data_IF_726789657177
#
_entry.id   IF_726789657177
#
_cell.length_a   1.000
_cell.length_b   1.000
_cell.length_c   1.000
_cell.angle_alpha   90.00
_cell.angle_beta   90.00
_cell.angle_gamma   90.00
#
_symmetry.space_group_name_H-M   'P 1'
#
loop_
_entity.id
_entity.type
_entity.pdbx_description
1 polymer ?
#
# COMPACT_ATOMS: atom_id res chain seq x y z
N UNK A 1 -19.46 4.55 4.11
CA UNK A 1 -18.12 4.16 4.25
C UNK A 1 -17.02 4.90 4.08
N UNK A 2 -16.15 5.66 5.20
CA UNK A 2 -14.91 6.26 5.11
C UNK A 2 -14.07 5.17 4.09
N UNK A 3 -13.40 6.05 2.78
CA UNK A 3 -12.22 5.65 2.07
C UNK A 3 -11.00 6.22 2.63
N UNK A 4 -10.00 4.95 3.48
CA UNK A 4 -8.59 5.12 3.81
C UNK A 4 -7.80 4.48 2.75
N UNK A 5 -6.89 5.64 2.24
CA UNK A 5 -5.69 5.21 1.30
C UNK A 5 -4.77 6.30 0.64
N UNK A 6 -4.27 6.17 1.83
CA UNK A 6 -3.32 7.46 2.02
C UNK A 6 -2.53 6.66 3.24
N UNK A 7 -1.02 6.22 3.76
CA UNK A 7 -0.20 5.97 4.75
C UNK A 7 -0.71 6.79 6.10
N UNK A 8 -0.75 8.24 5.75
CA UNK A 8 -1.03 8.83 7.00
C UNK A 8 -2.17 8.68 7.58
N UNK A 9 -3.22 8.56 6.48
CA UNK A 9 -4.63 8.41 7.48
C UNK A 9 -4.44 6.93 8.09
N UNK A 10 -4.08 5.70 6.88
CA UNK A 10 -4.45 4.33 7.86
C UNK A 10 -3.43 4.38 9.19
N UNK A 11 -2.42 5.64 9.09
CA UNK A 11 -1.58 5.01 10.77
C UNK A 11 -2.74 6.35 11.74
N UNK A 12 -3.73 6.88 11.45
CA UNK A 12 -4.52 7.76 12.06
C UNK A 12 -5.82 6.93 12.08
N UNK A 13 -6.28 5.72 12.31
CA UNK A 13 -7.69 5.46 11.61
C UNK A 13 -8.11 5.58 13.46
N UNK A 14 -7.30 5.34 14.50
CA UNK A 14 -8.30 5.84 15.64
C UNK A 14 -8.52 7.14 15.98
N UNK A 15 -7.31 8.22 15.50
CA UNK A 15 -8.03 9.72 15.76
C UNK A 15 -9.48 9.85 14.59
N UNK A 16 -9.38 9.30 13.30
CA UNK A 16 -10.63 9.42 12.70
C UNK A 16 -11.57 8.97 12.88
N UNK A 17 -12.03 8.02 13.50
CA UNK A 17 -12.95 7.21 13.37
C UNK A 17 -13.46 7.36 14.79
N UNK A 18 -12.58 8.06 16.16
CA UNK A 18 -12.98 8.52 17.60
C UNK A 18 -13.88 9.69 17.34
N UNK A 19 -12.96 10.32 16.11
CA UNK A 19 -13.48 12.14 15.83
C UNK A 19 -14.83 11.55 15.07
N UNK A 20 -15.22 10.75 13.70
CA UNK A 20 -16.05 10.59 13.33
C UNK A 20 -17.22 9.94 14.50
N UNK A 21 -17.35 9.55 15.14
CA UNK A 21 -17.87 9.00 16.37
C UNK A 21 -18.61 9.91 17.41
N UNK A 22 -17.57 11.03 17.91
CA UNK A 22 -18.08 12.05 18.86
C UNK A 22 -18.77 12.91 18.20
N UNK A 23 -18.43 13.48 16.84
CA UNK A 23 -19.57 14.44 15.55
C UNK A 23 -20.33 13.98 15.44
N UNK A 24 -20.70 12.29 15.60
CA UNK A 24 -22.17 12.07 14.86
C UNK A 24 -23.15 11.96 16.34
N UNK A 25 -21.84 11.59 17.33
CA UNK A 25 -23.44 11.70 19.02
C UNK A 25 -23.76 13.46 18.55
N UNK A 26 -22.35 14.09 18.76
CA UNK A 26 -22.85 15.89 19.18
C UNK A 26 -24.33 16.18 17.62
N UNK A 27 -24.33 15.91 17.29
CA UNK A 27 -24.89 15.68 15.92
C UNK A 27 -26.41 15.27 16.04
N UNK A 28 -26.52 14.54 16.94
CA UNK A 28 -27.43 13.51 17.04
C UNK A 28 -27.82 12.30 16.51
N UNK A 29 -26.64 11.62 16.00
CA UNK A 29 -27.01 10.70 15.19
C UNK A 29 -26.16 9.55 15.93
N UNK A 30 -27.18 8.41 16.44
CA UNK A 30 -26.44 7.09 16.72
C UNK A 30 -25.66 6.13 15.94
N UNK A 31 -24.46 5.53 15.82
CA UNK A 31 -23.73 5.07 15.25
C UNK A 31 -23.93 3.44 15.58
N UNK A 32 -24.67 2.35 14.95
CA UNK A 32 -24.55 1.41 15.48
C UNK A 32 -23.66 0.50 15.09
N UNK A 33 -22.82 0.64 14.13
CA UNK A 33 -21.65 0.07 13.16
C UNK A 33 -21.07 1.00 12.65
N UNK A 34 -19.85 0.51 12.09
CA UNK A 34 -18.91 1.45 11.39
C UNK A 34 -18.53 -0.22 10.27
N UNK A 35 -18.35 1.16 8.89
CA UNK A 35 -17.59 0.26 8.05
C UNK A 35 -16.43 1.64 7.41
N UNK A 36 -15.42 0.54 7.25
CA UNK A 36 -14.42 1.59 6.86
C UNK A 36 -13.53 0.56 5.58
N UNK A 37 -12.95 1.39 4.70
CA UNK A 37 -12.34 0.81 3.65
C UNK A 37 -11.15 1.17 3.37
N UNK A 38 -10.20 0.25 3.38
CA UNK A 38 -9.01 0.54 3.32
C UNK A 38 -8.09 0.28 2.16
N UNK A 39 -7.44 1.36 1.21
CA UNK A 39 -7.20 1.02 -0.10
C UNK A 39 -5.92 0.42 -0.04
N UNK A 40 -5.54 -0.41 -0.74
CA UNK A 40 -3.84 -0.98 -1.13
C UNK A 40 -3.42 -0.56 -2.05
N UNK A 41 -3.98 -0.17 -3.18
CA UNK A 41 -2.95 -0.20 -4.17
C UNK A 41 -2.41 1.67 -4.09
N UNK A 42 -3.47 2.72 -3.83
CA UNK A 42 -2.57 4.30 -3.87
C UNK A 42 -1.31 3.86 -2.69
N UNK A 43 -1.61 3.57 -1.40
CA UNK A 43 -0.49 3.29 -0.40
C UNK A 43 0.94 2.76 -0.91
N UNK A 44 0.67 1.84 -1.94
CA UNK A 44 1.90 0.80 -2.58
C UNK A 44 2.43 1.83 -3.17
N UNK A 45 1.60 2.49 -4.71
CA UNK A 45 2.47 3.78 -5.21
C UNK A 45 2.61 4.44 -4.56
N UNK A 46 2.11 4.93 -3.65
CA UNK A 46 2.89 6.42 -3.28
C UNK A 46 4.04 5.97 -1.99
N UNK A 47 4.02 4.93 -1.13
CA UNK A 47 4.92 4.51 -0.60
C UNK A 47 5.74 3.47 -0.55
N UNK A 48 5.52 2.79 -1.65
CA UNK A 48 6.13 1.65 -1.53
C UNK A 48 5.32 0.13 -1.12
N UNK A 49 5.54 -0.78 -1.43
CA UNK A 49 4.67 -2.13 -1.36
C UNK A 49 4.70 -2.34 0.23
N UNK A 50 5.95 -2.54 1.52
CA UNK A 50 5.95 -2.81 2.66
C UNK A 50 5.31 -1.90 3.36
N UNK A 51 5.52 -0.37 3.35
CA UNK A 51 4.76 0.81 3.65
C UNK A 51 2.82 0.43 3.65
N UNK A 52 2.50 -0.01 2.65
CA UNK A 52 1.00 -0.22 2.48
C UNK A 52 0.46 -1.49 3.34
N UNK A 53 1.14 -2.99 2.87
CA UNK A 53 0.70 -3.67 4.04
C UNK A 53 1.14 -3.01 5.58
N UNK A 54 1.73 -2.68 5.99
CA UNK A 54 2.80 -2.30 7.35
C UNK A 54 1.12 -1.20 7.61
N UNK A 55 1.26 -0.53 7.03
CA UNK A 55 -0.40 0.71 7.19
C UNK A 55 -1.40 0.18 7.50
N UNK A 56 -2.43 -0.89 6.74
CA UNK A 56 -3.36 -1.53 6.56
C UNK A 56 -3.12 -2.36 7.93
N UNK A 57 -2.03 -2.99 8.55
CA UNK A 57 -2.37 -3.66 9.70
C UNK A 57 -2.41 -2.90 10.96
N UNK A 58 -2.12 -1.82 10.59
CA UNK A 58 -2.25 -0.59 11.86
C UNK A 58 -3.36 -0.19 12.03
N UNK A 59 -4.11 -0.18 10.64
CA UNK A 59 -5.32 0.43 10.67
C UNK A 59 -6.14 -0.90 10.90
N UNK A 60 -6.18 -1.64 10.41
CA UNK A 60 -7.36 -2.90 11.08
C UNK A 60 -6.63 -3.27 13.34
N UNK A 61 -6.06 -2.96 12.97
CA UNK A 61 -5.67 -3.00 15.08
C UNK A 61 -6.36 -1.74 15.32
N UNK A 62 -6.01 -0.69 14.75
CA UNK A 62 -6.81 0.32 15.21
C UNK A 62 -8.37 0.39 15.59
N UNK A 63 -8.75 0.23 14.36
CA UNK A 63 -10.35 -0.38 14.22
C UNK A 63 -11.04 -1.51 15.02
N UNK A 64 -10.08 -2.10 15.19
CA UNK A 64 -10.73 -2.62 16.47
C UNK A 64 -10.45 -2.71 17.92
N UNK A 65 -9.61 -1.44 18.03
CA UNK A 65 -9.31 -0.92 19.52
C UNK A 65 -10.47 -0.34 19.39
N UNK A 66 -10.76 0.40 18.65
CA UNK A 66 -12.21 1.53 18.37
C UNK A 66 -13.24 0.69 19.06
N UNK A 67 -13.36 -0.29 18.25
CA UNK A 67 -14.47 -1.36 18.12
C UNK A 67 -14.77 -1.53 20.14
N UNK A 68 -14.04 -1.98 20.70
CA UNK A 68 -13.91 -2.08 22.46
C UNK A 68 -14.31 -0.86 22.76
N UNK A 69 -13.61 0.14 22.45
CA UNK A 69 -13.61 1.53 23.78
C UNK A 69 -14.77 1.95 23.12
N UNK A 70 -15.54 1.91 22.19
CA UNK A 70 -16.70 2.55 21.84
C UNK A 70 -18.24 1.59 22.05
N UNK A 71 -17.60 0.51 22.04
CA UNK A 71 -18.48 -0.66 21.85
C UNK A 71 -19.83 -0.62 20.47
N UNK A 72 -18.60 -0.23 19.27
CA UNK A 72 -19.32 -0.42 18.62
C UNK A 72 -18.58 -1.23 17.33
N UNK A 73 -19.42 -2.26 16.44
CA UNK A 73 -18.92 -2.95 15.70
C UNK A 73 -17.99 -2.41 14.55
N UNK A 74 -17.13 -2.98 14.19
CA UNK A 74 -16.03 -2.40 12.89
C UNK A 74 -16.41 -3.20 12.33
N UNK A 75 -16.24 -3.39 10.48
CA UNK A 75 -16.61 -4.57 9.64
C UNK A 75 -15.18 -4.21 8.63
N UNK A 76 -13.93 -3.73 8.70
CA UNK A 76 -13.19 -3.63 8.36
C UNK A 76 -13.69 -4.36 6.32
N UNK A 77 -13.04 -3.04 5.12
CA UNK A 77 -13.25 -3.34 3.73
C UNK A 77 -11.86 -3.27 3.56
N UNK A 78 -10.89 -4.42 2.96
CA UNK A 78 -9.87 -4.30 1.81
C UNK A 78 -9.92 -4.20 0.57
N UNK A 79 -9.95 -2.81 0.32
CA UNK A 79 -9.85 -2.65 -1.26
C UNK A 79 -8.56 -3.14 -1.94
N UNK A 80 -8.34 -4.05 -2.45
CA UNK A 80 -7.66 -4.67 -2.75
C UNK A 80 -7.94 -5.27 -4.29
N UNK A 81 -6.59 -5.77 -4.90
CA UNK A 81 -7.12 -6.76 -6.35
C UNK A 81 -6.04 -7.66 -6.98
N UNK A 82 -5.41 -8.19 -7.98
CA UNK A 82 -4.74 -9.34 -8.65
C UNK A 82 -3.59 -8.76 -8.25
N UNK A 83 -3.22 -7.98 -8.22
CA UNK A 83 -1.61 -7.44 -8.84
C UNK A 83 -0.62 -7.05 -7.41
N UNK A 84 0.33 -7.66 -6.83
CA UNK A 84 0.94 -7.42 -5.76
C UNK A 84 0.69 -5.98 -4.67
N UNK A 85 1.27 -4.93 -5.39
CA UNK A 85 0.63 -3.65 -5.46
C UNK A 85 -0.23 -3.53 -4.95
N UNK A 86 -1.56 -4.12 -5.63
CA UNK A 86 -3.15 -4.11 -4.95
C UNK A 86 -3.24 -5.10 -3.81
N UNK A 87 -2.47 -6.15 -3.34
CA UNK A 87 -2.47 -6.88 -2.26
C UNK A 87 -2.85 -8.60 -2.66
N UNK A 88 -2.41 -8.60 -3.98
CA UNK A 88 -2.37 -9.78 -4.60
C UNK A 88 -3.57 -10.97 -4.16
N UNK A 89 -4.68 -10.61 -4.44
CA UNK A 89 -6.16 -11.04 -3.85
C UNK A 89 -6.04 -12.21 -5.11
N UNK A 90 -6.29 -13.13 -5.37
CA UNK A 90 -6.15 -14.30 -6.20
C UNK A 90 -6.14 -15.83 -5.45
N UNK A 91 -6.61 -16.93 -6.06
CA UNK A 91 -7.08 -17.87 -5.40
C UNK A 91 -5.40 -18.89 -5.53
N UNK A 92 -4.50 -18.11 -5.91
CA UNK A 92 -3.49 -19.19 -5.52
C UNK A 92 -2.48 -18.38 -4.23
N UNK A 93 -2.72 -17.26 -4.07
CA UNK A 93 -2.19 -16.18 -3.00
C UNK A 93 -3.26 -16.04 -1.80
N UNK A 94 -4.37 -16.67 -1.68
CA UNK A 94 -5.16 -16.11 -0.96
C UNK A 94 -4.91 -16.44 0.26
N UNK A 95 -4.08 -17.62 0.97
CA UNK A 95 -3.66 -18.04 2.31
C UNK A 95 -3.01 -16.86 2.66
N UNK A 96 -1.98 -16.23 2.23
CA UNK A 96 -1.00 -15.15 2.14
C UNK A 96 -1.91 -13.73 2.92
N UNK A 97 -3.04 -13.78 1.76
CA UNK A 97 -3.59 -12.50 1.79
C UNK A 97 -4.05 -12.48 3.58
N UNK A 98 -4.90 -13.68 3.47
CA UNK A 98 -6.10 -13.81 4.77
C UNK A 98 -4.88 -13.57 6.22
N UNK A 99 -3.54 -14.27 5.96
CA UNK A 99 -2.46 -14.32 7.17
C UNK A 99 -1.93 -13.34 7.41
N UNK A 100 -1.85 -11.94 6.09
CA UNK A 100 -1.41 -10.87 6.27
C UNK A 100 -2.77 -9.85 6.67
N UNK A 101 -3.53 -9.96 6.37
CA UNK A 101 -4.76 -9.23 6.97
C UNK A 101 -6.09 -9.86 7.76
N UNK A 102 -5.43 -10.43 9.01
CA UNK A 102 -6.27 -11.11 9.98
C UNK A 102 -7.63 -10.16 10.22
N UNK A 103 -8.38 -10.07 10.66
CA UNK A 103 -9.77 -9.30 11.23
C UNK A 103 -10.31 -8.53 10.45
N UNK A 104 -9.99 -8.94 8.88
CA UNK A 104 -10.93 -7.91 7.41
C UNK A 104 -12.30 -9.14 7.66
N UNK A 105 -13.23 -8.05 7.02
CA UNK A 105 -14.26 -8.52 7.44
C UNK A 105 -15.23 -8.58 5.78
N UNK A 106 -14.51 -7.60 4.88
CA UNK A 106 -14.54 -8.08 3.20
C UNK A 106 -13.45 -7.83 2.73
N UNK A 107 -13.44 -8.16 1.23
CA UNK A 107 -12.31 -7.92 0.28
C UNK A 107 -13.49 -7.64 -0.51
N UNK A 108 -12.46 -6.78 -1.56
CA UNK A 108 -13.15 -6.69 -2.78
C UNK A 108 -12.66 -7.32 -3.95
N UNK A 109 -13.27 -7.87 -4.64
CA UNK A 109 -13.11 -9.07 -6.11
C UNK A 109 -13.01 -7.96 -6.87
N UNK A 110 -11.96 -7.69 -7.90
CA UNK A 110 -11.92 -6.54 -8.93
C UNK A 110 -11.79 -7.10 -10.16
N UNK A 111 -12.40 -6.27 -11.34
CA UNK A 111 -12.61 -6.60 -12.50
C UNK A 111 -11.47 -7.34 -13.21
N UNK A 112 -10.18 -7.05 -12.52
CA UNK A 112 -8.83 -8.12 -13.31
C UNK A 112 -9.49 -9.79 -13.37
N UNK A 113 -9.76 -9.90 -11.05
CA UNK A 113 -9.90 -11.36 -11.50
C UNK A 113 -11.29 -11.90 -11.90
N UNK A 114 -12.39 -11.20 -12.50
CA UNK A 114 -13.10 -11.70 -13.35
C UNK A 114 -13.10 -11.96 -15.09
N UNK A 115 -11.98 -11.21 -15.10
CA UNK A 115 -11.77 -11.05 -17.29
C UNK A 115 -9.99 -11.72 -17.13
N UNK A 116 -9.33 -11.36 -16.12
CA UNK A 116 -8.18 -11.75 -16.44
C UNK A 116 -7.93 -13.36 -16.09
N UNK A 117 -8.46 -13.81 -14.88
CA UNK A 117 -8.32 -14.80 -14.32
C UNK A 117 -9.66 -15.84 -14.81
N UNK A 118 -10.21 -15.44 -15.24
CA UNK A 118 -11.95 -15.82 -15.47
C UNK A 118 -12.89 -16.29 -14.48
N UNK A 119 -13.61 -16.48 -14.74
CA UNK A 119 -15.30 -17.05 -13.99
C UNK A 119 -15.06 -17.84 -12.96
N UNK A 120 -14.45 -19.11 -13.38
CA UNK A 120 -14.15 -20.20 -12.47
C UNK A 120 -13.31 -20.01 -11.35
N UNK A 121 -12.03 -19.06 -11.13
CA UNK A 121 -11.28 -19.11 -10.42
C UNK A 121 -11.62 -17.87 -9.23
N UNK A 122 -12.18 -17.19 -9.92
CA UNK A 122 -13.14 -15.92 -9.22
C UNK A 122 -14.38 -16.55 -7.93
N UNK A 123 -15.04 -17.44 -9.00
CA UNK A 123 -16.05 -18.35 -8.13
C UNK A 123 -15.47 -18.80 -6.82
N UNK A 124 -14.62 -19.81 -7.54
CA UNK A 124 -13.79 -20.74 -6.43
C UNK A 124 -12.78 -19.19 -5.04
N UNK A 125 -12.37 -18.19 -5.33
CA UNK A 125 -12.22 -17.54 -4.62
C UNK A 125 -13.26 -16.75 -3.52
N UNK A 126 -14.22 -16.42 -4.37
CA UNK A 126 -14.88 -16.16 -3.70
C UNK A 126 -15.85 -16.93 -2.36
N UNK A 127 -15.73 -18.31 -2.96
CA UNK A 127 -16.41 -18.89 -1.98
C UNK A 127 -15.30 -19.16 -0.48
N UNK A 128 -13.97 -19.13 -1.09
CA UNK A 128 -13.32 -19.05 0.23
C UNK A 128 -12.87 -18.03 0.98
N UNK A 129 -13.44 -16.76 0.30
CA UNK A 129 -13.31 -15.69 0.79
C UNK A 129 -14.71 -15.60 2.41
N UNK A 130 -15.87 -15.95 1.15
CA UNK A 130 -16.91 -16.09 2.07
C UNK A 130 -17.12 -16.82 3.51
N UNK A 131 -16.24 -17.90 2.98
CA UNK A 131 -16.09 -19.00 4.41
C UNK A 131 -14.91 -18.31 5.21
N UNK A 132 -14.04 -18.03 4.90
CA UNK A 132 -12.70 -17.67 5.99
C UNK A 132 -12.71 -16.41 6.19
N UNK A 133 -13.24 -15.83 5.82
CA UNK A 133 -13.20 -14.14 6.17
C UNK A 133 -13.86 -14.10 7.66
N UNK A 134 -13.15 -13.33 8.52
CA UNK A 134 -13.35 -12.86 9.91
C UNK A 134 -13.24 -14.32 10.60
N UNK A 135 -12.67 -15.34 10.21
CA UNK A 135 -12.09 -16.29 11.38
C UNK A 135 -11.77 -16.33 12.35
N UNK A 136 -9.89 -15.16 11.77
CA UNK A 136 -8.82 -14.74 12.12
C UNK A 136 -9.58 -13.24 13.16
N UNK A 137 -9.00 -13.37 14.07
CA UNK A 137 -8.99 -11.71 15.05
C UNK A 137 -7.94 -11.23 14.75
N UNK A 138 -8.15 -9.70 14.72
CA UNK A 138 -6.78 -9.00 14.50
C UNK A 138 -5.76 -9.02 15.48
N UNK A 139 -4.44 -9.15 14.90
CA UNK A 139 -3.72 -9.09 16.06
C UNK A 139 -3.19 -7.69 16.78
N UNK A 140 -2.83 -7.43 18.27
CA UNK A 140 -2.52 -6.62 18.82
C UNK A 140 -1.59 -6.00 18.23
N UNK A 141 -1.86 -4.67 18.41
CA UNK A 141 -0.67 -3.54 18.36
C UNK A 141 -0.13 -3.21 19.44
N UNK A 142 0.62 -3.89 20.17
CA UNK A 142 1.35 -3.10 21.37
C UNK A 142 2.77 -2.14 20.43
N UNK A 143 2.94 -1.07 21.65
CA UNK A 143 3.79 -0.19 21.58
C UNK A 143 5.34 -0.66 20.50
N UNK A 144 5.85 -1.46 21.04
CA UNK A 144 7.03 -1.89 20.41
C UNK A 144 6.67 -2.24 19.11
N UNK A 145 5.60 -3.00 18.74
CA UNK A 145 5.04 -3.87 17.20
C UNK A 145 4.87 -2.16 16.48
N UNK A 146 4.00 -1.03 17.22
CA UNK A 146 3.57 0.12 16.48
C UNK A 146 5.25 0.67 15.63
N UNK A 147 6.11 0.97 17.05
CA UNK A 147 7.40 1.67 17.01
C UNK A 147 7.92 0.71 15.37
N UNK A 148 8.15 -0.07 15.84
CA UNK A 148 9.07 -1.46 14.80
C UNK A 148 8.02 -1.26 13.54
N UNK A 149 6.97 -1.09 13.74
CA UNK A 149 6.30 -0.89 11.93
C UNK A 149 6.41 0.66 11.24
N UNK A 150 6.06 1.51 11.99
CA UNK A 150 6.70 2.75 11.78
C UNK A 150 7.95 3.15 10.90
N UNK A 151 9.13 2.58 11.26
CA UNK A 151 10.38 2.65 11.02
C UNK A 151 10.51 2.10 9.91
N UNK A 152 10.21 0.60 9.75
CA UNK A 152 10.32 -0.18 8.66
C UNK A 152 9.53 0.89 7.59
N UNK A 153 8.29 1.30 7.85
CA UNK A 153 7.41 2.31 6.69
C UNK A 153 8.10 3.22 6.33
N UNK A 154 8.67 3.89 7.25
CA UNK A 154 9.93 5.11 7.14
C UNK A 154 10.68 4.86 6.03
N UNK A 155 11.79 3.60 6.42
CA UNK A 155 13.30 2.81 5.80
C UNK A 155 12.45 3.06 4.29
N UNK A 156 11.38 2.20 4.23
CA UNK A 156 10.99 1.39 2.54
C UNK A 156 10.37 2.95 1.67
N UNK A 157 10.00 3.59 2.51
CA UNK A 157 8.94 4.73 1.64
C UNK A 157 10.57 5.86 1.24
N UNK A 158 11.36 5.99 2.14
CA UNK A 158 12.42 6.48 1.62
C UNK A 158 13.36 6.04 0.71
N UNK A 159 13.50 4.50 0.48
CA UNK A 159 13.92 4.20 -0.66
C UNK A 159 12.84 3.79 -2.06
N UNK A 160 11.79 4.12 -2.05
CA UNK A 160 10.72 3.78 -2.76
C UNK A 160 10.44 5.60 -3.42
N UNK A 161 10.47 6.46 -2.39
CA UNK A 161 10.12 7.99 -3.19
C UNK A 161 11.26 8.61 -3.69
N UNK A 162 12.69 8.36 -3.36
CA UNK A 162 13.99 8.45 -3.98
C UNK A 162 14.09 8.52 -5.04
N UNK A 163 13.95 6.89 -5.74
CA UNK A 163 13.79 6.39 -6.80
C UNK A 163 13.35 7.03 -7.46
N UNK A 164 11.25 7.10 -7.51
CA UNK A 164 10.24 7.73 -8.15
C UNK A 164 10.38 9.04 -8.38
N UNK A 165 10.98 9.96 -7.34
CA UNK A 165 11.14 11.56 -7.90
C UNK A 165 12.52 11.22 -8.67
N UNK A 166 13.12 10.56 -9.31
CA UNK A 166 14.65 10.43 -10.16
C UNK A 166 14.28 10.32 -11.47
N UNK A 167 12.76 9.46 -11.35
CA UNK A 167 12.45 8.88 -12.72
C UNK A 167 11.03 9.44 -13.10
N UNK A 168 10.49 10.25 -12.33
CA UNK A 168 9.41 11.40 -11.72
C UNK A 168 8.67 11.94 -13.84
N UNK A 169 10.12 12.55 -14.27
CA UNK A 169 9.17 13.10 -16.00
C UNK A 169 9.27 12.04 -16.55
N UNK A 170 10.13 10.69 -16.72
CA UNK A 170 9.98 10.24 -17.75
C UNK A 170 8.21 8.65 -17.31
N UNK A 171 8.29 9.17 -16.53
CA UNK A 171 6.66 8.47 -15.73
C UNK A 171 5.49 8.71 -16.55
N UNK A 172 5.97 10.57 -15.99
CA UNK A 172 4.79 11.27 -16.97
C UNK A 172 4.72 11.09 -18.12
N UNK A 173 5.89 11.58 -18.82
CA UNK A 173 5.56 11.46 -20.67
C UNK A 173 5.13 10.16 -20.94
N UNK A 174 5.60 8.88 -20.00
CA UNK A 174 4.91 7.68 -21.06
C UNK A 174 3.27 7.72 -20.35
N UNK A 175 3.21 7.86 -19.23
CA UNK A 175 1.75 8.09 -18.86
C UNK A 175 1.22 9.34 -19.70
N UNK A 176 1.43 10.24 -20.58
CA UNK A 176 0.86 11.41 -21.11
C UNK A 176 0.48 10.31 -22.76
N UNK A 177 0.78 9.80 -23.24
CA UNK A 177 0.91 8.70 -24.21
C UNK A 177 -0.08 7.32 -23.77
N UNK A 178 0.36 7.18 -23.09
CA UNK A 178 -0.87 5.65 -22.61
C UNK A 178 -2.81 6.19 -22.86
N UNK A 179 -3.15 6.19 -23.43
CA UNK A 179 -4.51 6.38 -23.82
C UNK A 179 -5.34 6.21 -22.99
N UNK A 180 -6.23 6.99 -22.37
CA UNK A 180 -7.63 6.80 -21.23
C UNK A 180 -8.03 5.29 -21.24
N UNK A 181 -7.99 4.76 -20.44
CA UNK A 181 -8.67 3.30 -20.41
C UNK A 181 -10.17 2.79 -20.20
N UNK A 182 -11.17 4.78 -20.18
CA UNK A 182 -12.61 4.69 -19.63
C UNK A 182 -12.70 6.28 -19.77
N UNK A 183 -13.42 6.96 -20.90
CA UNK A 183 -14.62 8.03 -20.84
C UNK A 183 -15.46 7.83 -19.19
N UNK A 184 -14.61 8.27 -17.96
CA UNK A 184 -15.63 8.69 -16.97
C UNK A 184 -16.08 9.89 -17.58
N UNK A 185 -17.15 10.17 -17.88
CA UNK A 185 -17.65 11.17 -17.03
C UNK A 185 -17.54 12.33 -16.49
N UNK A 186 -16.77 13.28 -17.36
CA UNK A 186 -16.07 14.29 -16.58
C UNK A 186 -17.93 14.88 -15.60
N UNK A 187 -17.38 14.28 -14.35
CA UNK A 187 -18.15 14.99 -13.06
C UNK A 187 -17.59 16.56 -13.31
N UNK A 188 -18.83 17.77 -13.57
CA UNK A 188 -18.17 18.76 -13.56
C UNK A 188 -17.90 19.52 -12.29
N UNK A 189 -16.38 19.45 -12.54
CA UNK A 189 -15.67 20.81 -11.72
C UNK A 189 -15.72 20.80 -10.15
N UNK A 190 -13.85 20.00 -9.98
CA UNK A 190 -13.51 20.45 -8.78
C UNK A 190 -13.19 18.60 -7.67
N UNK A 191 -13.78 17.98 -8.26
CA UNK A 191 -12.75 16.60 -7.89
C UNK A 191 -12.11 16.00 -9.01
N UNK A 192 -11.40 16.44 -9.52
CA UNK A 192 -9.83 16.13 -10.21
C UNK A 192 -9.62 14.73 -9.11
N UNK A 193 -10.21 13.66 -9.71
CA UNK A 193 -8.94 12.43 -9.12
C UNK A 193 -7.55 12.12 -9.40
N UNK A 194 -6.97 13.41 -9.28
CA UNK A 194 -5.39 13.51 -8.86
C UNK A 194 -4.89 12.66 -7.84
N UNK A 195 -4.22 12.13 -7.99
CA UNK A 195 -3.56 11.16 -7.02
C UNK A 195 -2.69 12.35 -5.64
N UNK A 196 -3.10 12.30 -4.84
CA UNK A 196 -2.48 12.87 -3.71
C UNK A 196 -0.95 12.14 -3.71
N UNK A 197 -0.15 13.19 -3.75
CA UNK A 197 1.44 12.80 -2.98
C UNK A 197 1.06 12.96 -1.74
N UNK A 198 1.62 12.08 -1.12
CA UNK A 198 1.75 11.63 -0.02
C UNK A 198 2.44 13.11 0.98
N UNK A 199 1.78 13.48 1.67
CA UNK A 199 2.81 15.14 2.46
C UNK A 199 3.51 14.08 3.45
N UNK A 200 4.83 13.90 2.93
CA UNK A 200 6.39 12.82 3.49
C UNK A 200 6.41 14.04 4.88
N UNK A 201 6.36 14.77 4.98
CA UNK A 201 6.31 15.48 6.24
C UNK A 201 5.19 15.10 7.59
N UNK A 202 4.13 14.59 7.07
CA UNK A 202 3.32 14.28 8.41
C UNK A 202 3.31 12.78 8.29
N UNK A 203 4.11 11.87 8.03
CA UNK A 203 4.94 10.56 8.32
C UNK A 203 6.25 10.99 8.55
N UNK A 204 6.65 11.68 8.55
CA UNK A 204 7.81 11.77 9.28
C UNK A 204 7.52 12.51 10.69
N UNK A 205 6.94 13.14 11.00
CA UNK A 205 6.51 13.66 12.43
C UNK A 205 6.32 12.09 13.24
N UNK A 206 5.62 11.08 12.74
CA UNK A 206 5.48 9.85 13.39
C UNK A 206 6.47 9.20 13.74
N UNK A 207 7.67 9.66 12.90
CA UNK A 207 8.75 9.17 13.20
C UNK A 207 9.81 9.28 14.12
N UNK A 208 10.20 8.47 15.12
CA UNK A 208 10.92 8.83 16.56
C UNK A 208 12.45 9.00 15.72
N UNK A 209 13.20 8.21 15.25
CA UNK A 209 14.43 7.93 14.38
C UNK A 209 14.56 9.51 13.86
N UNK A 210 15.82 10.50 14.53
CA UNK A 210 15.83 11.78 14.00
C UNK A 210 16.63 11.38 12.58
N UNK A 211 17.31 10.75 12.10
CA UNK A 211 17.76 10.88 11.31
C UNK A 211 16.92 10.39 9.75
N UNK A 212 16.62 9.64 10.10
CA UNK A 212 15.04 9.02 9.25
C UNK A 212 14.02 10.31 9.09
N UNK A 213 13.52 10.59 9.94
CA UNK A 213 12.94 11.67 9.81
C UNK A 213 13.49 12.75 9.17
N UNK A 214 14.80 13.36 9.10
CA UNK A 214 15.49 14.23 8.37
C UNK A 214 15.43 14.28 6.83
N UNK A 215 15.97 12.58 6.70
CA UNK A 215 16.13 11.97 5.19
C UNK A 215 14.40 12.31 4.66
N UNK A 216 13.64 11.72 5.19
CA UNK A 216 12.32 11.31 4.51
C UNK A 216 11.52 12.94 4.09
N UNK A 217 11.87 14.08 5.51
CA UNK A 217 11.90 15.58 4.96
C UNK A 217 12.31 16.46 3.72
N UNK A 218 13.66 15.67 3.60
CA UNK A 218 14.67 16.17 2.72
C UNK A 218 13.74 15.75 1.29
N UNK A 219 13.34 15.09 0.89
CA UNK A 219 12.40 14.58 -0.12
C UNK A 219 11.14 15.03 -0.53
N UNK A 220 11.71 15.96 -1.67
CA UNK A 220 10.82 16.90 -2.06
C UNK A 220 10.44 16.54 -3.50
N UNK A 221 8.82 16.87 -3.86
CA UNK A 221 8.06 16.21 -5.00
C UNK A 221 8.76 17.85 -5.77
N UNK A 222 8.96 17.56 -7.06
CA UNK A 222 8.95 18.58 -8.06
C UNK A 222 7.55 19.19 -7.93
N UNK A 223 7.65 21.19 -7.59
CA UNK A 223 6.51 22.20 -7.66
C UNK A 223 5.38 21.63 -9.24
N UNK A 224 4.21 21.52 -9.12
CA UNK A 224 3.83 21.84 -10.20
C UNK A 224 3.33 20.36 -11.05
N UNK A 225 4.11 19.22 -10.44
CA UNK A 225 3.82 18.29 -11.26
C UNK A 225 2.85 17.32 -11.03
N UNK A 226 1.97 16.72 -11.43
CA UNK A 226 0.77 15.85 -10.97
C UNK A 226 1.42 14.06 -11.55
N UNK A 227 1.18 13.57 -10.51
CA UNK A 227 1.45 12.00 -10.58
C UNK A 227 0.06 11.49 -11.67
N UNK A 228 0.54 10.80 -12.91
CA UNK A 228 -0.51 10.11 -13.24
C UNK A 228 -1.58 8.82 -11.83
N UNK A 229 -2.43 9.10 -12.87
CA UNK A 229 -3.46 7.74 -12.39
C UNK A 229 -2.57 6.69 -12.14
N UNK A 230 -3.61 6.11 -11.17
CA UNK A 230 -2.70 4.43 -10.41
C UNK A 230 -2.81 4.13 -11.80
N UNK A 231 -3.34 3.34 -12.70
CA UNK A 231 -3.73 2.92 -14.13
C UNK A 231 -2.25 3.29 -14.78
N UNK A 232 -2.61 4.22 -15.23
CA UNK A 232 -1.43 5.24 -15.82
C UNK A 232 -0.03 4.88 -15.54
N UNK A 233 0.33 5.30 -14.48
CA UNK A 233 1.53 5.04 -13.45
C UNK A 233 1.59 4.10 -13.42
N UNK A 234 1.13 2.66 -13.54
CA UNK A 234 1.30 1.43 -13.59
C UNK A 234 1.96 0.98 -14.91
N UNK A 235 1.21 1.90 -15.67
CA UNK A 235 1.18 0.89 -17.03
C UNK A 235 2.99 1.60 -17.78
N UNK A 236 3.28 3.06 -17.28
CA UNK A 236 4.33 3.82 -17.41
C UNK A 236 5.09 2.35 -16.71
N UNK A 237 5.07 2.04 -15.56
CA UNK A 237 6.70 1.89 -14.90
C UNK A 237 6.70 0.06 -15.37
N UNK A 238 5.37 -0.10 -15.87
CA UNK A 238 5.77 -1.87 -16.36
C UNK A 238 6.55 -1.55 -18.07
N UNK A 239 6.12 -0.53 -18.42
CA UNK A 239 6.63 0.13 -20.35
C UNK A 239 7.92 -0.01 -20.09
N UNK A 240 8.36 0.30 -18.94
CA UNK A 240 10.11 0.53 -18.75
C UNK A 240 10.61 -0.24 -17.98
N UNK A 241 10.10 -1.66 -18.05
CA UNK A 241 10.83 -2.84 -17.45
C UNK A 241 10.53 -3.03 -16.10
N UNK A 242 10.21 -1.65 -15.10
CA UNK A 242 10.01 -1.69 -13.42
C UNK A 242 9.01 -2.20 -12.93
N UNK A 243 8.40 -3.42 -12.15
CA UNK A 243 7.60 -3.57 -11.66
C UNK A 243 7.10 -2.69 -10.07
N UNK A 244 6.77 -2.01 -10.20
CA UNK A 244 7.04 -0.64 -8.86
C UNK A 244 6.78 -1.26 -7.53
N UNK A 245 6.55 -2.73 -7.05
CA UNK A 245 7.21 -3.37 -6.23
C UNK A 245 8.48 -3.68 -6.15
N UNK A 246 9.60 -3.60 -7.10
CA UNK A 246 10.83 -4.00 -6.72
C UNK A 246 11.27 -2.63 -6.18
N UNK A 247 11.00 -0.92 -6.44
CA UNK A 247 11.37 0.02 -6.25
C UNK A 247 11.51 0.26 -4.45
N UNK A 248 12.11 0.30 -3.87
CA UNK A 248 12.96 0.74 -2.58
C UNK A 248 12.61 -0.63 -2.04
N UNK A 249 12.45 -1.61 -1.75
CA UNK A 249 12.34 -3.06 -1.29
C UNK A 249 13.54 -3.74 -1.18
N UNK A 250 14.35 -4.28 -1.73
CA UNK A 250 15.54 -4.59 -1.69
C UNK A 250 16.30 -3.81 -0.58
N UNK A 251 16.96 -2.26 -0.98
CA UNK A 251 18.12 -1.93 -0.24
C UNK A 251 16.59 -1.38 1.37
N UNK A 252 15.62 -1.21 1.46
CA UNK A 252 14.92 -1.62 2.72
C UNK A 252 14.79 -3.07 2.99
N UNK A 253 14.74 -3.67 2.86
CA UNK A 253 15.29 -5.17 3.68
C UNK A 253 16.59 -5.20 3.77
N UNK A 254 17.50 -4.41 2.88
CA UNK A 254 19.31 -4.79 3.63
C UNK A 254 19.29 -3.76 4.76
N UNK A 255 18.71 -2.61 4.78
CA UNK A 255 18.64 -1.35 5.20
C UNK A 255 18.01 -2.18 7.07
N UNK A 256 16.28 -2.75 6.80
CA UNK A 256 16.32 -3.54 8.03
C UNK A 256 17.24 -4.54 8.61
N UNK A 257 18.30 -5.87 7.78
CA UNK A 257 19.13 -6.28 8.01
C UNK A 257 19.96 -5.75 9.08
N UNK A 258 20.96 -4.75 8.26
CA UNK A 258 21.87 -3.78 9.43
C UNK A 258 21.28 -3.18 10.41
N UNK A 259 20.07 -2.93 10.47
CA UNK A 259 19.65 -2.58 12.03
C UNK A 259 19.08 -3.31 12.58
N UNK A 260 18.40 -4.55 12.58
CA UNK A 260 17.72 -5.55 13.40
C UNK A 260 17.83 -6.64 13.27
N UNK A 261 19.34 -7.13 11.97
CA UNK A 261 19.90 -8.15 11.66
C UNK A 261 18.42 -9.71 11.64
N UNK A 262 19.08 -10.84 11.47
CA UNK A 262 17.96 -11.70 10.79
C UNK A 262 16.61 -11.71 11.87
N UNK A 263 16.58 -11.64 13.13
CA UNK A 263 15.20 -11.13 13.73
C UNK A 263 14.55 -10.28 12.95
N UNK A 264 15.13 -9.17 12.87
CA UNK A 264 14.18 -7.44 11.84
C UNK A 264 13.65 -8.62 10.46
N UNK A 265 14.26 -9.49 10.02
CA UNK A 265 14.03 -9.97 8.52
C UNK A 265 12.47 -11.11 8.96
N UNK A 266 12.87 -12.38 9.74
CA UNK A 266 12.05 -12.99 10.44
C UNK A 266 10.45 -12.19 11.18
N UNK A 267 10.76 -11.23 11.82
CA UNK A 267 9.72 -10.37 12.42
C UNK A 267 8.87 -9.76 10.70
N UNK A 268 9.57 -9.05 10.00
CA UNK A 268 9.00 -8.58 8.45
C UNK A 268 8.17 -9.54 7.87
N UNK A 269 8.97 -10.68 7.70
CA UNK A 269 8.31 -11.75 6.89
C UNK A 269 6.90 -12.91 7.61
N UNK A 270 7.01 -12.31 9.22
CA UNK A 270 5.76 -12.58 10.06
C UNK A 270 4.60 -11.86 9.93
N UNK A 271 4.70 -10.75 9.74
CA UNK A 271 3.72 -9.60 9.27
C UNK A 271 3.52 -9.52 7.73
N UNK A 272 4.25 -10.03 7.35
CA UNK A 272 4.00 -9.53 5.56
C UNK A 272 4.47 -11.54 4.98
N UNK A 273 3.80 -12.85 5.53
CA UNK A 273 4.33 -13.78 4.99
C UNK A 273 4.25 -13.78 3.63
N UNK A 274 3.35 -13.46 2.66
CA UNK A 274 3.29 -12.91 1.29
C UNK A 274 3.65 -11.97 0.54
N UNK A 275 5.16 -11.92 1.21
CA UNK A 275 6.51 -10.74 0.38
C UNK A 275 7.04 -11.86 -0.83
N UNK A 276 7.31 -12.67 -0.33
CA UNK A 276 8.30 -13.67 -1.44
C UNK A 276 7.67 -14.06 -2.75
N UNK A 277 6.21 -13.78 -2.40
CA UNK A 277 5.43 -14.65 -3.42
C UNK A 277 5.18 -12.94 -4.30
N UNK A 278 5.11 -11.86 -3.74
CA UNK A 278 4.73 -11.10 -4.48
C UNK A 278 6.03 -10.53 -5.07
N UNK A 279 6.77 -10.48 -4.59
CA UNK A 279 8.60 -10.43 -4.89
C UNK A 279 8.75 -11.01 -6.55
N UNK A 280 8.58 -12.56 -6.05
CA UNK A 280 8.33 -13.73 -7.24
C UNK A 280 6.95 -13.50 -8.52
N UNK A 281 5.92 -12.80 -8.02
CA UNK A 281 5.37 -12.44 -9.26
C UNK A 281 5.42 -11.40 -10.10
N UNK A 282 5.79 -10.35 -9.58
CA UNK A 282 6.25 -9.12 -9.85
C UNK A 282 7.87 -9.28 -10.77
N UNK A 283 8.18 -9.66 -9.97
CA UNK A 283 9.70 -10.66 -11.16
C UNK A 283 9.24 -11.03 -12.51
N UNK A 284 8.75 -11.42 -12.20
CA UNK A 284 8.57 -12.27 -14.39
C UNK A 284 7.97 -11.10 -15.23
N UNK A 285 7.99 -9.38 -14.66
CA UNK A 285 8.00 -8.30 -15.77
C UNK A 285 8.95 -7.78 -15.08
N UNK A 286 9.53 -8.07 -14.73
CA UNK A 286 11.14 -6.79 -14.51
C UNK A 286 11.90 -7.23 -15.73
N UNK A 287 12.41 -6.16 -16.86
CA UNK A 287 12.75 -6.23 -17.88
C UNK A 287 13.97 -5.76 -17.40
N UNK A 288 15.20 -5.55 -17.08
CA UNK A 288 16.81 -5.08 -17.06
C UNK A 288 17.16 -4.64 -18.00
N UNK A 289 17.00 -5.02 -19.17
CA UNK A 289 17.49 -4.59 -20.56
C UNK A 289 16.56 -3.35 -20.51
N UNK A 290 15.61 -3.11 -20.45
CA UNK A 290 14.52 -1.97 -21.34
C UNK A 290 14.81 -0.69 -20.30
N UNK A 291 14.99 -1.48 -19.16
CA UNK A 291 15.72 -0.58 -18.07
C UNK A 291 16.72 0.09 -18.15
N UNK A 292 17.71 -0.54 -18.75
CA UNK A 292 19.10 0.44 -18.87
C UNK A 292 18.87 1.34 -20.27
N UNK A 293 17.78 0.74 -20.99
CA UNK A 293 17.42 2.04 -21.96
C UNK A 293 16.98 3.17 -22.04
N UNK A 294 16.38 3.01 -21.23
CA UNK A 294 14.87 4.28 -20.35
C UNK A 294 15.78 4.81 -19.64
N UNK A 295 16.32 4.56 -18.54
CA UNK A 295 16.69 5.31 -17.28
C UNK A 295 18.14 5.70 -17.10
N UNK A 296 18.71 7.02 -16.26
CA UNK A 296 19.69 7.41 -16.10
C UNK A 296 20.62 6.26 -15.39
N UNK A 297 21.74 5.99 -15.15
CA UNK A 297 22.94 4.71 -14.51
C UNK A 297 22.76 5.11 -13.23
N UNK A 298 22.40 6.02 -12.53
CA UNK A 298 22.16 6.25 -10.90
C UNK A 298 20.66 5.06 -10.58
N UNK A 299 19.66 5.13 -11.16
CA UNK A 299 18.60 4.51 -10.88
C UNK A 299 18.69 3.36 -11.18
N UNK A 300 19.41 2.71 -12.83
CA UNK A 300 19.94 1.46 -12.71
C UNK A 300 20.35 0.87 -11.86
N UNK A 301 20.98 1.11 -11.19
CA UNK A 301 22.41 0.27 -9.89
C UNK A 301 21.08 0.88 -8.72
N UNK A 302 20.37 1.65 -8.43
CA UNK A 302 19.41 1.37 -7.46
C UNK A 302 18.53 0.51 -7.68
N UNK A 303 18.01 0.10 -8.49
CA UNK A 303 16.80 -1.04 -9.57
C UNK A 303 17.51 -2.88 -9.40
N UNK A 304 19.35 -2.42 -9.63
CA UNK A 304 19.89 -3.61 -9.52
C UNK A 304 19.90 -4.03 -8.28
N UNK A 305 20.07 -2.94 -7.41
CA UNK A 305 20.24 -3.43 -6.06
C UNK A 305 19.23 -3.63 -5.23
N UNK A 306 18.36 -3.05 -5.38
CA UNK A 306 16.66 -3.88 -5.00
C UNK A 306 16.68 -5.09 -5.44
N UNK A 307 16.76 -5.56 -6.66
CA UNK A 307 16.72 -6.88 -7.23
C UNK A 307 18.11 -8.07 -6.85
N UNK A 308 18.71 -7.80 -6.75
CA UNK A 308 19.86 -8.40 -5.97
C UNK A 308 19.56 -9.32 -4.63
N UNK A 309 18.78 -7.85 -3.94
CA UNK A 309 18.49 -8.25 -1.96
C UNK A 309 17.34 -8.60 -1.63
N UNK A 310 16.62 -8.89 -2.67
CA UNK A 310 15.13 -9.52 -2.67
C UNK A 310 15.07 -10.96 -2.83
#
# INVERSE_FOLDING_TARGET
>A
IPLIEEIPGLLSIDSILSEYIEKSKAAGFEIKKIRIMLGRSDPALSCGLVPAVLGCKIALAQAFQIEKDFGIPVFPILGAGSLPFRGHVTLENINNVLETYPGVKTVTIQSAMRYDHGFEKTRKLALILKERLGERKSFSLTREVSDYFLELIAIFTKYYISTVLKIQDVICNISDIIPPQRDRLTRSGSISYARNIPLLKDLAKLIEDHKLREELQSLIYKAGQKFPRVISYVAAMYSIGIPPEFIGTGRGIYETYEKYGGKGIEKLVEYYPGIKNDMRFAGRYLALDVVEEFLPEEVIREIKSDVEKV
#
